data_IF_574534245718
#
_entry.id   IF_574534245718
#
_cell.length_a   1.000
_cell.length_b   1.000
_cell.length_c   1.000
_cell.angle_alpha   90.00
_cell.angle_beta   90.00
_cell.angle_gamma   90.00
#
_symmetry.space_group_name_H-M   'P 1'
#
loop_
_entity.id
_entity.type
_entity.pdbx_description
1 polymer ?
#
# COMPACT_ATOMS: atom_id res chain seq x y z
N UNK A 1 3.09 -4.42 31.99
CA UNK A 1 3.75 -3.38 31.70
C UNK A 1 3.25 -2.94 30.48
N UNK A 2 2.70 -1.09 29.96
CA UNK A 2 2.59 -0.85 29.01
C UNK A 2 2.80 -1.30 27.93
N UNK A 3 2.30 -1.69 27.03
CA UNK A 3 3.18 -2.02 25.38
C UNK A 3 2.50 -1.47 23.92
N UNK A 4 3.84 -0.90 23.57
CA UNK A 4 3.45 -0.14 22.25
C UNK A 4 3.65 -0.99 20.90
N UNK A 5 2.46 -1.44 20.28
CA UNK A 5 2.97 -2.26 19.18
C UNK A 5 2.95 -1.58 17.56
N UNK A 6 4.60 -1.78 17.21
CA UNK A 6 4.63 -1.05 16.25
C UNK A 6 4.58 -1.70 14.91
N UNK A 7 3.81 -1.42 13.99
CA UNK A 7 3.79 -2.54 12.68
C UNK A 7 4.08 -1.80 11.77
N UNK A 8 5.62 -2.47 11.28
CA UNK A 8 6.03 -1.56 10.31
C UNK A 8 6.02 -1.82 8.58
N UNK A 9 5.50 -3.18 8.07
CA UNK A 9 4.96 -3.46 7.32
C UNK A 9 5.92 -4.69 6.84
N UNK A 10 6.53 -5.07 5.86
CA UNK A 10 7.08 -3.94 4.82
C UNK A 10 5.91 -3.73 4.17
N UNK A 11 6.41 -2.49 3.10
CA UNK A 11 5.33 -2.23 1.70
C UNK A 11 5.10 -3.18 1.26
N UNK A 12 4.17 -3.78 0.65
CA UNK A 12 3.16 -4.39 -0.02
C UNK A 12 3.14 -5.81 0.54
N UNK A 13 2.56 -5.76 1.92
CA UNK A 13 2.19 -6.72 3.08
C UNK A 13 1.16 -6.56 3.50
N UNK A 14 -0.35 -6.06 2.36
CA UNK A 14 -1.65 -5.50 3.02
C UNK A 14 -1.74 -4.56 4.28
N UNK A 15 -0.65 -3.81 4.04
CA UNK A 15 -0.57 -2.66 5.27
C UNK A 15 -2.10 -1.97 5.70
N UNK A 16 -2.27 -1.53 4.30
CA UNK A 16 -3.69 -0.97 4.38
C UNK A 16 -4.79 -1.83 5.35
N UNK A 17 -4.40 -3.12 4.68
CA UNK A 17 -5.82 -4.06 5.58
C UNK A 17 -6.19 -3.85 6.67
N UNK A 18 -4.80 -4.03 7.63
CA UNK A 18 -4.70 -4.22 9.23
C UNK A 18 -4.92 -2.41 9.46
N UNK A 19 -4.49 -1.58 8.87
CA UNK A 19 -4.83 -0.11 9.31
C UNK A 19 -6.43 0.10 9.16
N UNK A 20 -7.02 -0.34 8.49
CA UNK A 20 -8.63 -0.17 8.02
C UNK A 20 -9.08 -1.39 9.05
N UNK A 21 -8.69 -2.71 9.95
CA UNK A 21 -8.75 -3.60 10.59
C UNK A 21 -9.12 -2.35 11.83
N UNK A 22 -7.69 -2.14 12.53
CA UNK A 22 -7.75 -1.36 13.31
C UNK A 22 -8.16 -0.07 13.68
N UNK A 23 -8.82 0.75 12.74
CA UNK A 23 -9.62 1.70 13.00
C UNK A 23 -11.44 1.21 12.88
N UNK A 24 -11.30 0.55 12.17
CA UNK A 24 -12.76 0.29 12.10
C UNK A 24 -13.48 -0.95 12.98
N UNK A 25 -12.42 -1.27 14.37
CA UNK A 25 -12.18 -2.39 15.02
C UNK A 25 -11.97 -1.28 16.66
N UNK A 26 -12.15 -0.01 16.33
CA UNK A 26 -11.40 0.82 17.42
C UNK A 26 -12.60 0.08 19.03
N UNK A 27 -13.48 0.49 18.57
CA UNK A 27 -14.68 0.19 19.80
C UNK A 27 -14.53 -1.35 20.26
N UNK A 28 -14.22 -2.69 20.08
CA UNK A 28 -14.08 -3.85 20.27
C UNK A 28 -12.57 -3.89 20.65
N UNK A 29 -11.54 -3.03 20.01
CA UNK A 29 -10.03 -3.43 20.76
C UNK A 29 -9.88 -2.65 22.25
N UNK A 30 -10.49 -1.32 22.26
CA UNK A 30 -10.80 -1.06 23.48
C UNK A 30 -11.05 -1.23 24.48
N UNK A 31 -12.09 -2.23 24.04
CA UNK A 31 -12.82 -3.16 24.95
C UNK A 31 -11.75 -4.38 25.72
N UNK A 32 -10.80 -4.81 24.93
CA UNK A 32 -9.70 -5.59 25.05
C UNK A 32 -8.42 -5.06 25.66
N UNK A 33 -8.52 -3.77 26.20
CA UNK A 33 -7.52 -2.52 26.28
C UNK A 33 -6.51 -2.37 25.25
N UNK A 34 -6.73 -2.17 24.10
CA UNK A 34 -5.84 -1.93 23.05
C UNK A 34 -6.42 -0.61 22.35
N UNK A 35 -5.78 -0.06 22.13
CA UNK A 35 -5.84 1.66 21.50
C UNK A 35 -5.42 1.42 20.06
N UNK A 36 -5.69 2.36 19.37
CA UNK A 36 -5.59 2.80 18.29
C UNK A 36 -5.49 4.17 17.35
N UNK A 37 -4.16 5.13 17.92
CA UNK A 37 -4.94 6.33 17.58
C UNK A 37 -5.17 7.02 16.26
N UNK A 38 -5.75 7.91 16.19
CA UNK A 38 -6.18 8.95 15.05
C UNK A 38 -5.75 10.02 15.21
N UNK A 39 -4.70 10.77 14.72
CA UNK A 39 -3.96 11.58 15.03
C UNK A 39 -4.53 12.66 14.38
N UNK A 40 -4.80 14.07 14.29
CA UNK A 40 -5.28 15.27 13.68
C UNK A 40 -4.68 15.91 12.50
N UNK A 41 -3.58 15.57 12.69
CA UNK A 41 -2.21 16.33 11.55
C UNK A 41 -2.20 15.68 10.31
N UNK A 42 -2.19 16.23 9.03
CA UNK A 42 -2.23 15.65 7.93
C UNK A 42 -0.84 15.65 7.08
N UNK A 43 -0.52 14.43 6.67
CA UNK A 43 1.10 14.03 5.79
C UNK A 43 0.17 14.15 4.34
N UNK A 44 0.20 15.48 3.59
CA UNK A 44 0.45 14.86 2.25
C UNK A 44 0.72 13.66 1.56
N UNK A 45 -0.64 13.46 0.59
CA UNK A 45 -0.56 11.80 0.09
C UNK A 45 -0.64 10.65 1.22
N UNK A 46 -0.63 10.90 2.47
CA UNK A 46 -0.88 9.80 3.39
C UNK A 46 -2.16 9.48 3.87
N UNK A 47 -2.70 8.35 3.97
CA UNK A 47 -3.94 8.04 4.53
C UNK A 47 -3.55 8.23 6.08
N UNK A 48 -5.00 8.70 6.64
CA UNK A 48 -4.39 9.11 8.03
C UNK A 48 -4.79 7.69 8.86
N UNK A 49 -5.07 6.63 8.55
CA UNK A 49 -5.09 5.54 9.32
C UNK A 49 -3.69 4.82 9.15
N UNK A 50 -2.65 5.56 8.85
CA UNK A 50 -0.89 5.74 8.96
C UNK A 50 -0.86 6.19 9.96
N UNK A 51 -0.97 6.18 11.13
CA UNK A 51 -0.98 6.53 12.50
C UNK A 51 0.57 6.97 13.05
N UNK A 52 1.53 5.61 12.64
CA UNK A 52 2.61 5.64 12.76
C UNK A 52 3.60 6.69 11.86
N UNK A 53 3.30 7.47 10.75
CA UNK A 53 3.77 8.22 9.79
C UNK A 53 4.62 9.34 10.39
N UNK A 54 4.24 9.97 11.82
CA UNK A 54 4.96 11.20 12.10
C UNK A 54 6.54 10.84 12.94
N UNK A 55 6.79 9.06 12.38
CA UNK A 55 7.72 8.75 13.19
C UNK A 55 8.99 9.01 11.93
N UNK A 56 8.53 9.03 11.27
CA UNK A 56 9.14 8.84 9.90
C UNK A 56 9.19 10.28 8.92
N UNK A 57 7.98 11.53 9.19
CA UNK A 57 7.91 12.51 9.17
C UNK A 57 7.47 12.64 7.28
N UNK A 58 7.60 13.99 6.90
CA UNK A 58 7.08 13.68 5.20
C UNK A 58 8.26 13.49 4.54
N UNK A 59 8.20 12.21 4.24
CA UNK A 59 9.29 11.78 3.25
C UNK A 59 9.13 11.93 2.19
N UNK A 60 8.04 12.63 1.57
CA UNK A 60 7.76 12.61 0.27
C UNK A 60 7.86 14.21 -0.29
N UNK A 61 8.43 15.23 0.73
CA UNK A 61 8.78 16.65 0.81
C UNK A 61 10.51 16.65 0.80
N UNK A 62 10.95 17.61 -0.26
CA UNK A 62 12.54 17.78 -0.24
C UNK A 62 12.69 18.04 0.96
N UNK A 63 13.97 17.91 1.08
CA UNK A 63 14.94 18.22 2.90
C UNK A 63 14.76 19.73 2.53
N UNK A 64 14.24 20.81 1.69
CA UNK A 64 14.22 22.03 1.75
C UNK A 64 13.05 22.39 1.90
N UNK A 65 11.70 21.52 2.00
CA UNK A 65 10.38 22.00 2.65
C UNK A 65 10.27 21.72 3.83
N UNK A 66 11.25 20.55 4.85
CA UNK A 66 11.10 19.90 5.75
C UNK A 66 11.41 20.90 6.68
N UNK A 67 10.74 21.36 7.97
CA UNK A 67 10.46 22.15 9.30
C UNK A 67 10.46 21.29 10.07
N UNK A 68 11.77 21.05 10.65
CA UNK A 68 12.61 20.26 11.73
C UNK A 68 11.82 20.62 13.04
N UNK A 69 11.75 21.98 13.14
CA UNK A 69 10.74 22.72 14.30
C UNK A 69 9.23 21.47 14.47
N UNK A 70 8.75 22.02 13.18
CA UNK A 70 7.12 20.95 12.88
C UNK A 70 7.05 19.92 13.15
N UNK A 71 8.04 18.97 12.68
CA UNK A 71 8.28 17.48 13.08
C UNK A 71 8.76 17.13 14.01
N UNK A 72 9.12 18.10 14.72
CA UNK A 72 9.80 17.86 16.46
C UNK A 72 8.47 18.21 17.37
N UNK A 73 7.77 19.13 16.73
CA UNK A 73 6.21 19.52 17.70
C UNK A 73 5.36 18.31 17.99
N UNK A 74 5.36 17.65 16.41
CA UNK A 74 4.00 16.51 15.57
C UNK A 74 4.53 15.51 17.00
N UNK A 75 5.78 15.18 16.81
CA UNK A 75 6.51 13.74 17.73
C UNK A 75 6.16 13.69 19.04
N UNK A 76 6.58 15.25 19.57
CA UNK A 76 6.01 15.54 21.14
C UNK A 76 4.40 15.34 21.62
N UNK A 77 3.50 15.75 20.35
CA UNK A 77 2.25 16.00 20.31
C UNK A 77 1.57 14.32 20.66
N UNK A 78 2.22 13.67 19.46
CA UNK A 78 2.07 12.24 18.93
C UNK A 78 2.12 11.33 20.69
N UNK A 79 3.45 11.63 21.01
CA UNK A 79 3.86 10.71 22.49
C UNK A 79 3.09 11.08 23.67
N UNK A 80 2.80 12.69 24.00
CA UNK A 80 2.02 12.63 24.60
C UNK A 80 0.18 12.45 24.51
N UNK A 81 -0.01 11.77 23.61
CA UNK A 81 -1.34 11.28 23.34
C UNK A 81 -0.94 9.60 23.76
N UNK A 82 -0.05 9.17 23.43
CA UNK A 82 0.11 7.95 23.28
C UNK A 82 0.33 7.80 25.06
N UNK A 83 1.14 8.87 25.78
CA UNK A 83 1.13 8.60 27.20
C UNK A 83 -0.07 8.28 28.40
N UNK A 84 -0.90 9.58 27.21
CA UNK A 84 -2.32 9.52 27.65
C UNK A 84 -3.01 8.21 27.64
N UNK A 85 -3.28 7.54 26.37
CA UNK A 85 -3.60 6.39 26.30
C UNK A 85 -3.48 5.62 26.96
N UNK A 86 -1.99 5.71 27.43
CA UNK A 86 -1.18 4.61 28.71
C UNK A 86 -1.95 4.59 30.27
N UNK A 87 -2.82 5.57 30.12
CA UNK A 87 -3.74 5.34 31.49
C UNK A 87 -4.69 4.73 31.35
N UNK A 88 -5.37 4.56 30.78
CA UNK A 88 -6.76 3.56 30.25
C UNK A 88 -5.93 2.26 29.40
N UNK A 89 -5.40 2.26 28.55
CA UNK A 89 -5.06 0.87 27.48
C UNK A 89 -3.85 0.70 28.06
N UNK A 90 -3.69 -0.47 28.14
CA UNK A 90 -2.33 -1.44 28.20
C UNK A 90 -1.00 -1.89 26.72
N UNK A 91 -2.35 -1.30 25.96
CA UNK A 91 -1.51 -1.71 24.54
C UNK A 91 -2.21 0.03 23.18
N UNK A 92 -0.89 0.13 22.95
CA UNK A 92 -1.33 1.14 22.02
C UNK A 92 -0.39 0.23 20.74
N UNK A 93 -1.38 0.72 19.57
CA UNK A 93 -0.75 0.57 18.38
C UNK A 93 -0.41 1.36 17.31
N UNK A 94 0.37 1.38 16.50
CA UNK A 94 0.99 1.92 15.76
C UNK A 94 1.14 1.40 14.29
N UNK A 95 0.89 2.21 13.44
CA UNK A 95 0.83 1.06 11.61
C UNK A 95 1.59 2.43 10.84
N UNK A 96 2.75 2.09 10.11
CA UNK A 96 3.42 2.55 9.22
C UNK A 96 4.32 1.93 8.39
N UNK A 97 4.38 1.91 7.00
CA UNK A 97 5.29 0.92 5.89
C UNK A 97 6.33 1.78 6.10
N UNK A 98 6.00 2.79 6.84
CA UNK A 98 7.82 3.62 5.81
C UNK A 98 8.84 3.91 6.97
N UNK A 99 8.40 3.06 8.33
CA UNK A 99 9.04 2.66 9.35
C UNK A 99 10.36 1.39 8.61
N UNK A 100 9.84 0.67 7.67
CA UNK A 100 11.00 -0.53 7.42
C UNK A 100 11.98 0.49 6.02
N UNK A 101 11.40 1.12 5.23
CA UNK A 101 12.11 1.88 4.32
C UNK A 101 12.90 3.23 4.91
N UNK A 102 12.52 3.71 5.62
CA UNK A 102 13.00 5.32 5.75
C UNK A 102 13.43 4.98 7.67
N UNK A 103 12.93 4.62 8.23
CA UNK A 103 12.62 4.69 9.82
C UNK A 103 14.51 4.98 10.53
N UNK A 104 15.19 4.60 9.80
CA UNK A 104 16.98 4.48 9.94
C UNK A 104 17.63 6.19 9.21
N UNK A 105 16.93 6.27 8.38
CA UNK A 105 17.35 7.78 7.43
C UNK A 105 17.22 8.80 8.24
N UNK A 106 15.80 9.08 8.69
CA UNK A 106 15.18 10.00 9.13
C UNK A 106 15.23 9.98 10.97
N UNK A 107 16.01 9.19 11.04
CA UNK A 107 16.59 9.10 12.68
C UNK A 107 14.97 8.70 13.98
N UNK A 108 13.94 8.36 12.61
CA UNK A 108 12.89 7.65 13.38
C UNK A 108 13.39 6.51 14.63
N UNK A 109 13.96 5.16 14.33
CA UNK A 109 14.56 4.67 15.15
C UNK A 109 15.60 4.90 16.65
N UNK A 110 15.98 5.96 16.35
CA UNK A 110 16.90 6.87 17.20
C UNK A 110 15.80 7.55 18.14
N UNK A 111 14.64 8.27 17.92
CA UNK A 111 13.99 9.15 18.48
C UNK A 111 12.66 7.90 19.39
N UNK A 112 12.08 6.89 18.82
CA UNK A 112 11.75 5.72 19.19
C UNK A 112 12.80 5.32 20.92
N UNK A 113 14.04 4.56 20.66
CA UNK A 113 14.60 4.41 21.65
C UNK A 113 15.47 5.77 22.81
N UNK A 114 15.26 7.03 22.72
CA UNK A 114 15.04 7.71 23.65
C UNK A 114 13.91 7.65 24.30
N UNK A 115 12.54 7.77 23.78
CA UNK A 115 11.11 7.21 24.54
C UNK A 115 11.65 5.76 25.54
N UNK A 116 11.53 4.92 24.91
CA UNK A 116 11.88 3.57 25.03
C UNK A 116 13.17 3.64 26.64
N UNK A 117 14.18 4.75 26.63
CA UNK A 117 15.27 4.93 28.01
C UNK A 117 14.16 5.68 28.82
N UNK A 118 12.76 6.45 28.98
CA UNK A 118 12.13 6.55 30.19
C UNK A 118 11.28 5.60 30.73
N UNK A 119 11.18 3.87 30.33
CA UNK A 119 10.89 3.09 31.43
C UNK A 119 9.08 3.00 31.15
N UNK A 120 8.80 3.02 30.71
CA UNK A 120 7.13 3.53 30.51
C UNK A 120 6.63 2.68 29.90
N UNK A 121 6.73 2.00 28.56
CA UNK A 121 6.51 1.26 28.05
C UNK A 121 7.46 0.05 27.09
N UNK A 122 7.18 -0.94 26.87
CA UNK A 122 7.97 -1.51 25.87
C UNK A 122 7.61 -1.20 24.53
N UNK A 123 8.58 -1.66 23.14
CA UNK A 123 8.05 -1.64 22.06
C UNK A 123 7.73 -3.14 21.71
N UNK A 124 7.14 -3.55 21.06
CA UNK A 124 6.93 -5.11 20.13
C UNK A 124 6.67 -4.48 18.40
N UNK A 125 7.69 -4.94 17.98
CA UNK A 125 7.72 -4.86 16.20
C UNK A 125 6.76 -5.73 15.71
N UNK A 126 6.18 -5.75 14.60
CA UNK A 126 5.70 -6.49 14.08
C UNK A 126 6.08 -6.26 12.75
N UNK A 127 6.31 -7.24 11.75
CA UNK A 127 6.91 -7.14 10.49
C UNK A 127 6.54 -8.54 9.68
N UNK A 128 6.02 -8.28 8.43
CA UNK A 128 5.57 -8.95 7.19
C UNK A 128 6.66 -8.92 6.30
N UNK A 129 6.90 -10.15 6.24
CA UNK A 129 7.80 -10.21 5.24
C UNK A 129 7.45 -11.45 4.13
N UNK A 130 8.08 -10.43 2.85
CA UNK A 130 7.47 -11.15 1.62
C UNK A 130 8.56 -11.20 0.84
N UNK A 131 8.70 -12.71 -0.02
CA UNK A 131 9.99 -13.05 -0.67
C UNK A 131 10.10 -12.21 -1.60
N UNK A 132 11.45 -12.08 -1.97
CA UNK A 132 12.13 -10.81 -2.79
C UNK A 132 11.64 -10.10 -3.82
N UNK A 133 11.60 -11.35 -4.83
CA UNK A 133 11.00 -11.36 -6.32
C UNK A 133 9.58 -11.39 -6.21
N UNK A 134 8.66 -11.69 -5.19
CA UNK A 134 7.22 -11.03 -5.52
C UNK A 134 7.30 -10.08 -4.95
N UNK A 135 8.30 -9.68 -3.56
CA UNK A 135 7.82 -8.12 -3.18
C UNK A 135 8.49 -7.22 -4.53
N UNK A 136 9.66 -7.28 -4.89
CA UNK A 136 9.98 -6.40 -6.22
C UNK A 136 8.86 -6.37 -7.36
N UNK A 137 8.36 -7.35 -7.51
CA UNK A 137 7.27 -7.30 -8.83
C UNK A 137 6.52 -6.10 -8.14
N UNK A 138 5.80 -6.61 -7.11
CA UNK A 138 4.90 -5.67 -6.39
C UNK A 138 5.04 -4.38 -6.22
N UNK A 139 6.51 -4.00 -5.66
CA UNK A 139 6.28 -2.35 -6.09
C UNK A 139 6.90 -2.26 -7.25
N UNK A 140 7.20 -2.73 -8.44
CA UNK A 140 7.54 -2.70 -10.01
C UNK A 140 6.07 -2.14 -10.26
N UNK A 141 5.12 -2.76 -10.01
CA UNK A 141 3.87 -2.71 -10.00
C UNK A 141 2.86 -1.75 -9.88
N UNK A 142 3.36 -1.45 -8.43
CA UNK A 142 2.37 -0.27 -8.03
C UNK A 142 3.40 1.30 -8.23
N UNK A 143 4.59 0.99 -8.71
CA UNK A 143 5.41 2.17 -9.58
C UNK A 143 4.36 2.30 -10.55
N UNK A 144 4.17 1.61 -11.69
CA UNK A 144 4.12 1.90 -12.99
C UNK A 144 2.42 2.04 -12.84
N UNK A 145 1.72 1.14 -11.90
CA UNK A 145 0.04 1.79 -12.24
C UNK A 145 0.06 3.43 -11.17
N UNK A 146 0.78 3.71 -10.17
CA UNK A 146 0.78 5.13 -9.70
C UNK A 146 1.20 6.36 -11.41
N UNK A 147 1.93 5.88 -11.58
CA UNK A 147 2.51 6.92 -12.71
C UNK A 147 2.90 7.91 -12.17
N UNK A 148 3.19 8.98 -13.59
CA UNK A 148 3.41 10.69 -12.99
C UNK A 148 4.85 10.76 -11.80
N UNK A 149 5.70 9.66 -12.15
CA UNK A 149 7.00 10.06 -11.33
C UNK A 149 7.91 9.37 -12.73
N UNK A 150 9.77 9.66 -12.92
CA UNK A 150 10.29 8.94 -13.98
C UNK A 150 10.06 7.44 -13.68
N UNK A 151 10.52 7.11 -12.59
CA UNK A 151 10.53 5.58 -12.09
C UNK A 151 9.27 4.79 -12.75
N UNK A 152 8.07 4.98 -12.50
CA UNK A 152 7.21 4.66 -13.27
C UNK A 152 7.34 4.35 -14.77
N UNK A 153 8.00 4.80 -15.59
CA UNK A 153 8.02 4.10 -16.91
C UNK A 153 9.35 3.30 -16.97
N UNK A 154 10.07 2.77 -15.62
CA UNK A 154 11.41 1.56 -15.44
C UNK A 154 10.66 0.94 -16.36
N UNK A 155 11.52 0.36 -17.42
CA UNK A 155 11.13 -1.46 -17.20
C UNK A 155 11.51 -2.40 -16.31
N UNK A 156 11.17 -3.69 -16.50
CA UNK A 156 11.11 -4.04 -15.45
C UNK A 156 12.80 -4.82 -15.02
N UNK A 157 13.52 -5.10 -15.96
CA UNK A 157 15.07 -4.79 -16.03
C UNK A 157 15.56 -3.67 -14.74
N UNK A 158 15.31 -2.42 -15.48
CA UNK A 158 15.58 -1.34 -14.80
C UNK A 158 15.08 -0.78 -13.41
N UNK A 159 14.14 -1.57 -13.20
CA UNK A 159 13.65 -1.97 -11.10
C UNK A 159 13.87 -2.86 -11.01
N UNK A 160 14.83 -3.75 -11.63
CA UNK A 160 15.91 -4.92 -10.21
C UNK A 160 17.13 -4.26 -10.43
N UNK A 161 17.80 -3.64 -11.47
CA UNK A 161 18.85 -2.94 -11.48
C UNK A 161 19.31 -1.67 -10.59
N UNK A 162 17.94 -0.46 -10.79
CA UNK A 162 17.83 0.56 -10.39
C UNK A 162 17.60 0.48 -8.39
N UNK A 163 16.97 -0.52 -7.77
CA UNK A 163 16.06 -0.68 -6.53
C UNK A 163 16.33 -0.05 -5.60
N UNK A 164 16.79 1.93 -5.58
CA UNK A 164 17.32 2.39 -4.56
C UNK A 164 16.50 1.93 -3.34
N UNK A 165 15.29 2.32 -3.00
CA UNK A 165 13.98 2.13 -2.12
C UNK A 165 13.94 1.01 -1.25
N UNK A 166 14.15 0.02 -1.95
CA UNK A 166 13.34 -1.12 -1.43
C UNK A 166 14.35 -1.99 -0.37
N UNK A 167 14.13 -2.15 0.62
CA UNK A 167 15.22 -2.85 1.80
C UNK A 167 14.86 -4.49 1.56
N UNK A 168 15.78 -5.12 0.76
CA UNK A 168 15.84 -6.37 0.66
C UNK A 168 16.70 -7.29 1.20
N UNK A 169 17.35 -6.95 2.05
CA UNK A 169 18.54 -7.32 3.18
C UNK A 169 17.40 -7.16 4.03
N UNK A 170 16.83 -8.35 4.49
CA UNK A 170 15.90 -8.31 5.18
C UNK A 170 16.39 -8.23 6.72
N UNK A 171 17.54 -9.28 6.65
CA UNK A 171 17.89 -9.73 8.10
C UNK A 171 19.14 -8.70 8.38
N UNK A 172 19.95 -8.10 7.56
CA UNK A 172 20.30 -7.04 7.97
C UNK A 172 19.42 -5.32 8.60
N UNK A 173 18.52 -5.37 7.80
CA UNK A 173 17.30 -4.41 8.39
C UNK A 173 16.87 -4.37 10.21
N UNK A 174 16.84 -6.14 10.30
CA UNK A 174 16.07 -6.86 11.42
C UNK A 174 17.15 -6.84 13.02
N UNK A 175 18.43 -7.08 12.19
CA UNK A 175 19.35 -6.51 12.97
C UNK A 175 19.76 -5.05 13.24
N UNK A 176 19.44 -4.09 12.78
CA UNK A 176 19.07 -2.46 12.73
C UNK A 176 18.04 -2.51 14.01
N UNK A 177 17.05 -2.91 13.56
CA UNK A 177 15.57 -2.98 14.60
C UNK A 177 16.00 -3.86 15.63
N UNK A 178 16.85 -4.50 15.85
CA UNK A 178 17.08 -5.61 16.96
C UNK A 178 17.99 -4.66 17.97
N UNK A 179 18.77 -3.56 17.35
CA UNK A 179 19.81 -3.11 18.61
C UNK A 179 19.08 -1.68 18.69
N UNK A 180 17.76 -1.43 18.80
CA UNK A 180 16.85 -0.31 19.28
C UNK A 180 16.11 -1.02 19.96
N UNK A 181 15.33 -2.19 19.72
CA UNK A 181 13.77 -2.64 20.79
C UNK A 181 14.41 -3.64 21.12
N UNK A 182 15.28 -4.64 20.98
CA UNK A 182 16.11 -5.98 21.35
C UNK A 182 15.33 -7.29 20.45
N UNK A 183 16.22 -8.13 20.05
CA UNK A 183 15.46 -9.14 19.45
C UNK A 183 14.10 -9.71 19.47
N UNK A 184 14.03 -10.14 20.82
CA UNK A 184 12.91 -10.79 21.44
C UNK A 184 11.57 -10.18 21.62
N UNK A 185 11.45 -8.59 20.95
CA UNK A 185 10.75 -8.08 20.80
C UNK A 185 10.21 -7.51 19.48
N UNK A 186 10.62 -8.72 18.54
CA UNK A 186 10.57 -8.59 17.36
C UNK A 186 9.67 -10.02 16.70
N UNK A 187 8.54 -9.78 16.28
CA UNK A 187 7.86 -10.87 15.47
C UNK A 187 7.75 -10.35 14.49
N UNK A 188 8.15 -11.79 13.33
CA UNK A 188 8.40 -11.99 12.21
C UNK A 188 7.08 -12.49 11.61
N UNK A 189 6.24 -12.38 10.68
CA UNK A 189 5.93 -12.69 9.99
C UNK A 189 5.74 -13.22 8.04
N UNK A 190 5.80 -14.41 8.17
CA UNK A 190 5.27 -14.29 6.56
C UNK A 190 4.04 -14.02 5.93
N UNK A 191 4.27 -13.22 5.11
CA UNK A 191 2.87 -12.49 3.91
C UNK A 191 2.99 -13.39 2.80
N UNK A 192 1.86 -14.33 2.95
CA UNK A 192 1.65 -15.60 3.00
C UNK A 192 0.14 -16.43 3.27
N UNK A 193 -0.74 -15.73 2.56
CA UNK A 193 -2.42 -16.34 2.66
C UNK A 193 -2.49 -17.65 3.51
N UNK A 194 -1.67 -18.63 2.72
CA UNK A 194 -1.87 -20.01 3.49
C UNK A 194 -1.20 -20.33 5.03
N UNK A 195 -0.23 -19.09 4.99
CA UNK A 195 0.41 -19.30 6.56
C UNK A 195 -0.21 -18.44 7.75
N UNK A 196 -1.44 -17.68 6.74
CA UNK A 196 -2.30 -16.93 8.02
C UNK A 196 -2.95 -17.69 9.11
N UNK A 197 -2.74 -16.95 9.92
CA UNK A 197 -3.69 -17.29 11.37
C UNK A 197 -5.50 -17.03 10.36
N UNK A 198 -6.52 -17.77 10.45
CA UNK A 198 -7.50 -17.81 10.13
C UNK A 198 -7.83 -17.41 8.47
N UNK A 199 -6.71 -17.69 7.67
CA UNK A 199 -6.76 -17.47 6.32
C UNK A 199 -6.84 -15.74 6.04
N UNK A 200 -6.80 -14.78 6.94
CA UNK A 200 -6.35 -13.45 6.81
C UNK A 200 -5.90 -13.03 7.72
N UNK A 201 -5.51 -11.63 7.13
CA UNK A 201 -4.13 -10.98 6.99
C UNK A 201 -4.29 -9.80 8.52
N UNK A 202 -5.72 -9.32 9.09
CA UNK A 202 -6.35 -9.16 9.86
C UNK A 202 -6.10 -9.99 11.13
N UNK A 203 -6.83 -11.27 11.12
CA UNK A 203 -6.46 -12.58 12.14
C UNK A 203 -5.08 -12.71 12.28
N UNK A 204 -4.55 -12.50 11.01
CA UNK A 204 -2.72 -13.00 11.59
C UNK A 204 -2.06 -12.29 12.40
N UNK A 205 -2.61 -10.59 12.02
CA UNK A 205 -2.20 -9.65 12.58
C UNK A 205 -2.62 -9.65 14.78
N UNK A 206 -3.68 -9.55 14.36
CA UNK A 206 -5.15 -10.07 15.91
C UNK A 206 -3.48 -10.82 16.63
N UNK A 207 -3.67 -12.17 16.46
CA UNK A 207 -2.70 -13.20 16.68
C UNK A 207 -1.32 -12.36 17.04
N UNK A 208 -1.04 -11.59 15.99
CA UNK A 208 0.57 -11.37 16.75
C UNK A 208 0.77 -10.24 17.93
N UNK A 209 -0.09 -9.74 17.72
CA UNK A 209 -0.36 -8.70 18.87
C UNK A 209 -1.02 -9.33 20.12
N UNK A 210 -1.72 -10.52 20.00
CA UNK A 210 -2.07 -11.11 21.14
C UNK A 210 -3.69 -10.98 21.43
N UNK A 211 -4.42 -10.20 20.51
CA UNK A 211 -5.69 -9.83 21.00
C UNK A 211 -6.28 -10.85 20.14
N UNK A 212 -7.60 -11.16 20.94
CA UNK A 212 -8.46 -12.51 20.78
C UNK A 212 -9.88 -11.72 19.69
N UNK A 213 -10.00 -12.71 18.80
CA UNK A 213 -11.19 -12.23 17.99
C UNK A 213 -12.27 -12.71 18.20
N UNK A 214 -13.15 -12.01 18.69
CA UNK A 214 -14.78 -12.33 18.81
C UNK A 214 -15.62 -12.05 17.95
N UNK A 215 -16.84 -12.45 18.52
CA UNK A 215 -18.07 -11.94 17.35
C UNK A 215 -18.07 -10.61 17.45
N UNK A 216 -18.02 -10.05 16.03
CA UNK A 216 -18.48 -8.40 15.66
C UNK A 216 -17.45 -8.07 15.26
N UNK A 217 -15.87 -8.38 14.98
CA UNK A 217 -14.85 -7.86 13.72
C UNK A 217 -15.28 -8.06 12.55
N UNK A 218 -14.99 -6.75 12.22
CA UNK A 218 -14.78 -6.40 11.14
C UNK A 218 -13.54 -7.16 10.11
N UNK A 219 -13.58 -8.55 9.70
CA UNK A 219 -12.15 -8.62 9.12
C UNK A 219 -11.94 -8.72 7.75
N UNK A 220 -13.27 -8.33 6.94
CA UNK A 220 -13.26 -7.78 5.39
C UNK A 220 -12.81 -6.96 5.68
N UNK A 221 -11.59 -6.66 4.84
CA UNK A 221 -11.52 -4.97 4.13
C UNK A 221 -11.86 -4.64 2.78
N UNK A 222 -13.06 -4.07 2.77
CA UNK A 222 -13.77 -3.58 1.29
C UNK A 222 -12.61 -2.79 0.43
N UNK A 223 -12.03 -2.48 0.37
CA UNK A 223 -10.70 -1.97 -0.39
C UNK A 223 -9.76 -2.81 -1.19
N UNK A 224 -10.14 -3.11 -2.52
CA UNK A 224 -9.28 -4.11 -3.03
C UNK A 224 -8.09 -3.27 -4.02
N UNK A 225 -7.23 -3.13 -3.46
CA UNK A 225 -6.29 -2.58 -4.16
C UNK A 225 -5.55 -3.64 -5.38
N UNK A 226 -6.73 -3.50 -6.51
CA UNK A 226 -6.21 -4.43 -7.59
C UNK A 226 -4.74 -4.39 -8.56
N UNK A 227 -4.23 -5.41 -8.20
CA UNK A 227 -2.54 -5.40 -8.91
C UNK A 227 -3.27 -5.53 -10.60
N UNK A 228 -2.05 -4.93 -11.39
CA UNK A 228 -2.06 -4.94 -12.69
C UNK A 228 -1.98 -6.71 -12.93
N UNK A 229 -2.42 -6.72 -14.03
CA UNK A 229 -1.89 -8.02 -14.97
C UNK A 229 -0.27 -7.95 -15.33
N UNK A 230 0.21 -8.80 -15.37
CA UNK A 230 1.79 -8.58 -16.48
C UNK A 230 1.68 -7.75 -17.65
N UNK A 231 0.68 -8.39 -18.39
CA UNK A 231 0.04 -7.35 -19.51
C UNK A 231 -0.55 -5.92 -19.43
N UNK A 232 -1.37 -5.88 -18.47
CA UNK A 232 -1.90 -4.30 -18.42
C UNK A 232 -0.61 -3.70 -17.42
N UNK A 233 0.05 -3.97 -16.62
CA UNK A 233 1.21 -3.20 -15.99
C UNK A 233 2.34 -2.56 -16.99
N UNK A 234 2.64 -3.26 -18.12
CA UNK A 234 3.96 -3.03 -19.44
C UNK A 234 2.97 -1.84 -20.33
N UNK A 235 1.51 -2.56 -20.91
CA UNK A 235 0.97 -1.24 -21.19
C UNK A 235 0.84 -0.22 -20.55
N UNK A 236 0.34 0.26 -19.40
CA UNK A 236 0.87 1.29 -18.33
C UNK A 236 2.13 1.57 -18.23
N UNK A 237 2.96 1.17 -18.28
CA UNK A 237 4.49 1.20 -18.21
C UNK A 237 4.45 2.42 -19.44
N UNK A 238 4.10 1.80 -20.81
CA UNK A 238 4.10 2.06 -22.33
C UNK A 238 3.47 3.82 -22.19
N UNK A 239 2.02 3.79 -21.41
CA UNK A 239 1.51 4.91 -21.25
C UNK A 239 1.64 5.85 -20.70
N UNK A 240 2.94 5.58 -19.55
CA UNK A 240 3.92 6.75 -18.91
C UNK A 240 4.45 6.97 -19.49
N UNK A 241 5.27 6.63 -20.53
CA UNK A 241 6.29 7.43 -21.70
C UNK A 241 5.48 8.61 -22.39
N UNK A 242 3.96 8.61 -22.73
CA UNK A 242 3.51 9.52 -23.36
C UNK A 242 3.79 10.90 -23.35
N UNK A 243 3.80 11.88 -24.00
CA UNK A 243 4.04 13.31 -24.21
C UNK A 243 2.64 13.60 -23.63
N UNK A 244 2.72 14.86 -22.40
CA UNK A 244 1.44 15.50 -21.94
C UNK A 244 0.36 14.64 -21.18
N UNK A 245 1.12 13.43 -20.48
CA UNK A 245 0.35 12.78 -19.70
C UNK A 245 0.19 13.69 -18.53
N UNK A 246 -1.06 13.96 -17.96
CA UNK A 246 -1.21 14.60 -16.77
C UNK A 246 -2.26 13.56 -15.86
N UNK A 247 -2.30 14.14 -14.62
CA UNK A 247 -2.88 13.20 -13.57
C UNK A 247 -4.25 12.80 -14.17
N UNK A 248 -5.22 13.57 -14.53
CA UNK A 248 -6.51 12.96 -15.09
C UNK A 248 -6.42 11.96 -15.71
N UNK A 249 -5.60 12.12 -16.96
CA UNK A 249 -5.50 11.09 -18.11
C UNK A 249 -4.82 9.98 -17.46
N UNK A 250 -3.66 9.51 -16.98
CA UNK A 250 -3.11 9.17 -15.81
C UNK A 250 -4.36 7.94 -15.01
N UNK A 251 -5.02 8.99 -14.30
CA UNK A 251 -5.93 8.08 -13.56
C UNK A 251 -7.13 7.00 -14.56
N UNK A 252 -7.53 7.77 -15.48
CA UNK A 252 -8.70 6.93 -15.91
C UNK A 252 -7.72 5.61 -16.84
N UNK A 253 -6.67 6.07 -17.41
CA UNK A 253 -5.46 4.68 -18.03
C UNK A 253 -5.70 4.02 -17.11
N UNK A 254 -5.51 3.78 -15.38
CA UNK A 254 -5.15 3.38 -14.39
C UNK A 254 -6.52 2.95 -14.15
N UNK A 255 -7.53 3.29 -14.35
CA UNK A 255 -9.03 2.67 -13.91
C UNK A 255 -9.18 1.55 -14.83
N UNK A 256 -9.25 1.56 -16.09
CA UNK A 256 -9.37 0.55 -17.31
C UNK A 256 -8.74 -0.24 -17.31
N UNK A 257 -7.30 0.04 -17.05
CA UNK A 257 -6.44 -1.40 -16.95
C UNK A 257 -6.33 -2.14 -15.71
N UNK A 258 -7.00 -1.44 -14.81
CA UNK A 258 -7.62 -1.98 -13.45
C UNK A 258 -8.66 -2.95 -14.10
N UNK A 259 -9.59 -2.35 -14.71
CA UNK A 259 -11.26 -3.40 -14.88
C UNK A 259 -10.52 -4.50 -15.78
N UNK A 260 -9.55 -4.20 -16.76
CA UNK A 260 -8.65 -5.34 -17.30
C UNK A 260 -8.40 -6.66 -16.61
N UNK A 261 -7.57 -6.22 -15.41
CA UNK A 261 -7.03 -6.90 -15.17
C UNK A 261 -7.69 -7.91 -13.53
N UNK A 262 -9.07 -7.04 -13.00
CA UNK A 262 -10.22 -8.16 -12.64
C UNK A 262 -10.03 -9.57 -13.02
N UNK A 263 -10.08 -9.77 -14.43
CA UNK A 263 -10.12 -11.72 -15.00
C UNK A 263 -8.61 -11.10 -15.44
N UNK A 264 -7.68 -12.11 -14.63
CA UNK A 264 -5.98 -12.03 -15.06
C UNK A 264 -6.07 -13.51 -15.83
N UNK A 265 -7.18 -13.77 -16.66
CA UNK A 265 -7.09 -14.82 -17.41
C UNK A 265 -6.13 -16.05 -16.87
N UNK A 266 -4.84 -16.02 -17.77
CA UNK A 266 -3.77 -17.45 -17.04
C UNK A 266 -2.28 -16.30 -16.88
N UNK A 267 -2.40 -14.83 -16.09
CA UNK A 267 -1.21 -14.28 -16.26
C UNK A 267 -0.56 -15.23 -14.58
N UNK A 268 -1.37 -15.71 -13.83
CA UNK A 268 -0.58 -16.79 -12.78
C UNK A 268 0.34 -17.42 -13.35
N UNK A 269 0.65 -17.83 -14.00
CA UNK A 269 1.31 -18.90 -14.96
C UNK A 269 2.44 -18.38 -15.19
N UNK A 270 2.97 -17.15 -15.60
CA UNK A 270 3.59 -16.38 -15.62
C UNK A 270 4.38 -15.72 -14.95
N UNK A 271 5.92 -15.73 -14.73
CA UNK A 271 6.81 -15.35 -14.09
C UNK A 271 7.32 -14.17 -14.78
N UNK A 272 7.98 -12.64 -14.29
CA UNK A 272 9.08 -11.79 -14.51
C UNK A 272 10.16 -12.35 -15.01
N UNK A 273 10.43 -13.56 -13.99
CA UNK A 273 11.93 -13.93 -14.44
C UNK A 273 11.81 -15.47 -15.34
N UNK A 274 12.49 -15.77 -15.52
CA UNK A 274 12.96 -17.42 -15.94
C UNK A 274 13.78 -17.78 -14.61
N UNK A 275 13.28 -19.43 -15.04
CA UNK A 275 14.01 -20.32 -13.01
C UNK A 275 15.35 -20.04 -12.74
N UNK A 276 16.45 -19.91 -14.06
CA UNK A 276 17.51 -19.86 -13.80
C UNK A 276 17.88 -17.99 -12.82
N UNK A 277 16.91 -17.05 -13.40
CA UNK A 277 17.19 -16.16 -13.28
C UNK A 277 16.40 -15.76 -11.75
N UNK A 278 15.24 -16.79 -11.71
CA UNK A 278 14.40 -16.45 -10.31
C UNK A 278 15.82 -16.90 -9.18
N UNK A 279 16.45 -18.03 -9.50
CA UNK A 279 17.14 -18.25 -8.81
C UNK A 279 18.80 -17.45 -7.95
N UNK A 280 19.31 -17.22 -9.06
CA UNK A 280 20.60 -16.32 -9.35
C UNK A 280 20.09 -15.60 -8.44
N UNK A 281 18.54 -14.29 -8.77
CA UNK A 281 18.07 -13.46 -7.66
C UNK A 281 18.39 -13.66 -6.14
N UNK A 282 17.14 -15.09 -6.04
CA UNK A 282 17.01 -15.28 -4.82
C UNK A 282 18.54 -15.38 -3.78
N UNK A 283 19.31 -16.22 -4.43
CA UNK A 283 20.76 -16.91 -4.11
C UNK A 283 21.32 -15.31 -3.33
N UNK A 284 20.94 -14.28 -3.74
CA UNK A 284 21.78 -12.99 -2.96
C UNK A 284 21.15 -12.73 -1.43
N UNK A 285 19.80 -13.21 -1.09
CA UNK A 285 19.13 -13.45 -0.08
C UNK A 285 18.86 -14.62 0.82
N UNK A 286 19.72 -15.78 0.00
CA UNK A 286 19.22 -17.32 0.73
C UNK A 286 19.89 -17.32 2.24
N UNK A 287 20.93 -16.95 2.37
CA UNK A 287 21.88 -16.69 4.01
C UNK A 287 21.14 -15.85 4.86
N UNK A 288 20.43 -14.95 4.35
CA UNK A 288 19.79 -13.35 5.24
C UNK A 288 18.83 -14.42 5.76
N UNK A 289 17.95 -15.08 4.56
CA UNK A 289 16.67 -15.62 4.90
C UNK A 289 16.42 -16.90 5.60
N UNK A 290 17.69 -17.63 5.47
CA UNK A 290 17.99 -19.03 6.54
C UNK A 290 18.04 -18.23 7.90
N UNK A 291 18.77 -17.16 8.28
CA UNK A 291 19.06 -16.47 9.18
C UNK A 291 17.95 -15.98 9.98
N UNK A 292 17.17 -15.78 9.11
CA UNK A 292 15.41 -14.92 9.56
C UNK A 292 15.01 -16.65 10.58
N UNK A 293 14.68 -17.47 9.20
CA UNK A 293 14.16 -18.67 9.60
C UNK A 293 14.43 -19.50 11.22
N UNK A 294 15.62 -19.53 11.20
CA UNK A 294 16.35 -19.73 12.26
C UNK A 294 16.18 -18.81 13.78
N UNK A 295 16.08 -17.40 13.67
CA UNK A 295 16.33 -16.48 14.50
C UNK A 295 15.13 -16.38 15.05
N UNK A 296 13.66 -15.99 14.09
CA UNK A 296 12.89 -15.44 14.67
C UNK A 296 11.36 -16.15 14.28
N UNK A 297 11.38 -17.32 13.50
CA UNK A 297 10.65 -18.48 13.17
C UNK A 297 10.70 -19.58 14.24
N UNK A 298 10.91 -19.47 15.26
CA UNK A 298 11.15 -20.81 16.04
C UNK A 298 12.07 -22.00 15.88
N UNK A 299 13.04 -21.78 14.76
CA UNK A 299 13.67 -22.76 14.13
C UNK A 299 13.27 -23.30 12.75
N UNK A 300 12.54 -22.50 12.54
CA UNK A 300 12.03 -23.23 11.23
C UNK A 300 13.31 -23.08 9.98
N UNK A 301 13.34 -24.23 9.36
CA UNK A 301 15.33 -24.51 8.32
C UNK A 301 14.71 -23.20 7.17
N UNK A 302 13.47 -23.01 6.93
CA UNK A 302 13.13 -21.96 5.35
C UNK A 302 11.89 -20.51 6.15
N UNK A 303 12.54 -19.76 5.92
CA UNK A 303 11.63 -18.17 5.30
C UNK A 303 10.82 -18.39 4.94
N UNK A 304 10.86 -18.99 3.50
CA UNK A 304 10.16 -18.90 2.48
C UNK A 304 10.15 -20.41 1.15
N UNK A 305 9.49 -20.79 0.77
CA UNK A 305 9.57 -21.79 0.06
C UNK A 305 10.60 -21.81 -1.17
N UNK A 306 11.64 -22.48 -1.24
CA UNK A 306 12.16 -22.44 -2.45
C UNK A 306 11.48 -23.44 -3.90
N UNK A 307 10.35 -23.66 -4.28
CA UNK A 307 10.05 -24.72 -5.22
C UNK A 307 10.29 -23.07 -5.84
N UNK A 308 11.19 -23.08 -6.83
CA UNK A 308 10.94 -21.63 -7.91
C UNK A 308 10.79 -22.78 -9.69
N UNK A 309 9.17 -22.96 -9.44
CA UNK A 309 9.09 -23.28 -10.76
C UNK A 309 8.31 -22.44 -11.32
N UNK A 310 8.70 -22.22 -12.46
CA UNK A 310 8.29 -21.01 -13.47
C UNK A 310 7.87 -21.92 -14.47
N UNK A 311 6.30 -22.34 -15.03
CA UNK A 311 6.09 -22.60 -15.85
C UNK A 311 6.33 -22.02 -17.35
N UNK A 312 6.30 -20.22 -17.40
CA UNK A 312 6.35 -19.52 -18.26
C UNK A 312 6.70 -18.22 -17.78
N UNK A 313 8.29 -17.78 -18.66
CA UNK A 313 8.45 -16.71 -18.48
C UNK A 313 7.37 -15.28 -18.90
N UNK A 314 7.07 -14.80 -18.43
CA UNK A 314 6.56 -13.61 -19.46
C UNK A 314 7.37 -12.34 -20.41
N UNK A 315 7.21 -12.31 -21.90
CA UNK A 315 7.65 -11.35 -22.22
C UNK A 315 6.73 -10.52 -23.02
N UNK A 316 6.95 -9.05 -23.18
CA UNK A 316 6.30 -8.13 -24.17
C UNK A 316 6.01 -8.30 -25.18
N UNK A 317 4.92 -7.98 -25.68
CA UNK A 317 4.40 -8.42 -27.11
C UNK A 317 3.78 -9.91 -27.03
N UNK A 318 3.68 -10.53 -25.83
CA UNK A 318 3.24 -11.82 -26.29
C UNK A 318 1.83 -11.75 -26.30
N UNK A 319 0.78 -12.80 -26.59
CA UNK A 319 -0.58 -12.31 -27.31
C UNK A 319 -1.46 -11.69 -26.41
N UNK A 320 -1.26 -12.33 -24.90
CA UNK A 320 -2.03 -12.05 -24.04
C UNK A 320 -2.13 -9.91 -23.76
N UNK A 321 -1.12 -9.87 -23.83
CA UNK A 321 -0.56 -8.11 -24.16
C UNK A 321 -1.40 -7.48 -25.13
N UNK A 322 -0.94 -8.33 -26.65
CA UNK A 322 -1.81 -7.40 -27.53
C UNK A 322 -3.49 -7.55 -27.22
N UNK A 323 -3.78 -8.33 -26.82
CA UNK A 323 -5.41 -9.07 -26.66
C UNK A 323 -5.72 -8.49 -25.76
N UNK A 324 -5.27 -7.74 -24.72
CA UNK A 324 -5.63 -6.45 -23.15
C UNK A 324 -5.33 -5.50 -23.65
N UNK A 325 -4.15 -4.78 -24.71
CA UNK A 325 -3.84 -3.64 -25.56
C UNK A 325 -5.13 -3.29 -26.18
N UNK A 326 -5.81 -4.14 -27.19
CA UNK A 326 -6.94 -3.61 -27.86
C UNK A 326 -7.88 -3.52 -27.13
N UNK A 327 -8.32 -4.72 -26.08
CA UNK A 327 -9.56 -4.38 -25.25
C UNK A 327 -9.56 -2.54 -24.51
N UNK A 328 -8.42 -2.59 -23.83
CA UNK A 328 -7.83 -1.29 -23.61
C UNK A 328 -8.20 -0.18 -24.60
N UNK A 329 -7.88 0.01 -25.62
CA UNK A 329 -8.21 1.03 -26.68
C UNK A 329 -9.35 0.69 -27.33
N UNK A 330 -10.22 -0.42 -27.31
CA UNK A 330 -11.71 0.06 -27.32
C UNK A 330 -12.42 0.21 -26.43
N UNK A 331 -11.99 0.08 -25.22
CA UNK A 331 -12.69 0.37 -24.41
C UNK A 331 -12.64 2.18 -24.22
N UNK A 332 -11.74 2.91 -24.06
CA UNK A 332 -11.08 3.95 -24.34
C UNK A 332 -12.02 5.09 -25.44
N UNK A 333 -11.66 4.20 -26.44
CA UNK A 333 -12.16 4.98 -27.67
C UNK A 333 -14.44 4.73 -27.25
N UNK A 334 -14.64 3.86 -27.27
CA UNK A 334 -16.02 3.20 -26.94
C UNK A 334 -16.48 4.92 -25.70
N UNK A 335 -15.66 4.85 -24.79
CA UNK A 335 -15.97 5.82 -23.66
C UNK A 335 -15.80 7.33 -24.35
N UNK A 336 -14.87 7.76 -25.22
CA UNK A 336 -14.41 8.99 -25.56
C UNK A 336 -15.58 9.54 -26.94
N UNK A 337 -16.20 8.31 -27.53
CA UNK A 337 -16.98 8.69 -28.33
C UNK A 337 -18.67 8.68 -27.63
N UNK A 338 -18.89 8.13 -27.16
CA UNK A 338 -20.10 8.59 -26.03
C UNK A 338 -20.13 9.78 -25.24
N UNK A 339 -18.66 9.97 -25.09
CA UNK A 339 -18.86 11.31 -24.35
C UNK A 339 -19.13 12.42 -25.25
N UNK A 340 -18.41 12.41 -26.59
CA UNK A 340 -18.90 12.94 -27.92
C UNK A 340 -19.77 13.51 -27.98
N UNK A 341 -20.97 12.03 -28.37
CA UNK A 341 -22.30 12.32 -28.23
C UNK A 341 -23.05 13.31 -27.37
N UNK A 342 -22.94 12.75 -25.76
CA UNK A 342 -23.46 13.96 -25.08
C UNK A 342 -22.67 15.11 -24.90
N UNK A 343 -21.83 15.21 -25.49
CA UNK A 343 -21.28 16.96 -25.73
C UNK A 343 -22.22 17.79 -27.06
N UNK A 344 -22.20 16.89 -28.34
CA UNK A 344 -23.23 17.62 -28.78
C UNK A 344 -24.52 17.30 -28.83
N UNK A 345 -24.97 16.14 -27.78
CA UNK A 345 -26.49 16.66 -27.54
C UNK A 345 -26.97 17.92 -26.96
N UNK A 346 -25.99 18.09 -26.01
CA UNK A 346 -25.98 19.33 -24.52
C UNK A 346 -25.83 20.60 -25.52
N UNK A 347 -24.24 20.83 -26.59
CA UNK A 347 -24.28 21.57 -27.39
C UNK A 347 -25.44 22.04 -28.64
N UNK A 348 -26.42 20.82 -28.81
CA UNK A 348 -27.46 21.21 -29.16
C UNK A 348 -28.77 21.82 -28.50
N UNK A 349 -29.00 21.11 -27.25
CA UNK A 349 -29.60 21.82 -26.48
C UNK A 349 -29.59 23.32 -26.03
N UNK A 350 -28.66 23.68 -25.94
CA UNK A 350 -28.36 25.27 -25.38
C UNK A 350 -28.11 25.83 -26.81
N UNK A 351 -27.82 25.90 -28.05
CA UNK A 351 -28.08 26.55 -29.33
C UNK A 351 -29.38 26.23 -29.18
N UNK A 352 -30.73 25.77 -29.03
CA UNK A 352 -32.08 25.87 -28.96
C UNK A 352 -31.97 26.56 -27.93
N UNK A 353 -31.80 26.34 -27.00
CA UNK A 353 -32.04 27.56 -25.83
C UNK A 353 -31.83 29.10 -26.03
N UNK A 354 -30.85 29.17 -26.49
CA UNK A 354 -30.58 30.32 -27.14
C UNK A 354 -31.11 30.88 -28.12
N UNK A 355 -31.70 29.95 -29.10
CA UNK A 355 -32.13 31.01 -30.22
C UNK A 355 -33.90 30.80 -29.73
N UNK A 356 -34.33 30.56 -28.56
CA UNK A 356 -35.50 30.40 -28.32
C UNK A 356 -36.21 30.83 -26.74
N UNK A 357 -35.79 31.68 -26.09
CA UNK A 357 -35.28 32.33 -24.78
C UNK A 357 -36.82 32.21 -24.43
N UNK A 358 -37.59 32.84 -25.09
CA UNK A 358 -38.97 32.90 -24.72
C UNK A 358 -39.63 31.75 -24.10
N UNK A 359 -39.56 30.90 -24.92
CA UNK A 359 -39.88 29.11 -24.60
C UNK A 359 -39.28 28.30 -23.77
N UNK A 360 -38.16 28.98 -23.62
CA UNK A 360 -36.97 28.19 -22.49
C UNK A 360 -37.37 28.93 -20.85
N UNK A 361 -37.94 30.07 -20.55
CA UNK A 361 -38.23 30.83 -19.74
C UNK A 361 -39.59 30.11 -19.18
N UNK A 362 -40.76 30.16 -20.22
CA UNK A 362 -41.80 29.18 -20.28
C UNK A 362 -41.90 27.65 -19.77
N UNK A 363 -41.13 27.21 -19.93
CA UNK A 363 -40.93 25.90 -19.90
C UNK A 363 -40.61 25.85 -18.15
N UNK A 364 -39.46 26.44 -17.80
CA UNK A 364 -39.17 26.95 -16.90
C UNK A 364 -39.90 26.69 -15.47
N UNK A 365 -40.79 27.91 -15.95
CA UNK A 365 -42.09 28.91 -14.89
C UNK A 365 -42.89 27.47 -14.85
N UNK A 366 -43.44 26.64 -16.01
CA UNK A 366 -44.38 25.47 -15.80
C UNK A 366 -43.91 24.27 -15.37
N UNK A 367 -42.62 23.62 -15.29
CA UNK A 367 -41.97 22.96 -14.72
C UNK A 367 -41.62 22.94 -12.72
N UNK A 368 -41.71 24.40 -12.90
CA UNK A 368 -41.65 24.96 -11.42
C UNK A 368 -43.16 24.56 -10.61
N UNK A 369 -43.64 25.27 -11.49
CA UNK A 369 -45.52 25.02 -11.08
C UNK A 369 -45.93 23.42 -10.59
N UNK A 370 -45.75 22.57 -11.52
CA UNK A 370 -45.55 20.53 -11.45
C UNK A 370 -44.71 20.80 -10.59
N UNK A 371 -43.65 20.70 -9.70
CA UNK A 371 -42.91 20.15 -8.93
C UNK A 371 -43.50 21.09 -7.19
N UNK A 372 -44.11 21.99 -7.06
CA UNK A 372 -44.81 22.58 -6.02
C UNK A 372 -46.25 22.24 -6.10
N UNK A 373 -46.79 20.93 -6.45
CA UNK A 373 -48.22 20.27 -6.27
C UNK A 373 -47.59 19.21 -6.20
#
# INVERSE_FOLDING_TARGET
>A
MKTLYLHIGTPKTATTAIQFFCRDNQELLNRQGYFYPVFEWKYPNVLRTRNAHFLVGDTYLSQEERSLEEEEKVFQEAFGQIYEAFEQYDGVILSDESMWNHGFRIDGWNRLKKELERNIFTIKVIVYLRRQDEFTYSWWNQVVKEGMKKTSSFTWKEMLEKLPVVQLDYYGTLEKIAAVVGKENITVRKFDRASFVGQAIQADFADAIGLELSEGYQIESKVENISLTKSSNEIKRLLNCLPGLDKKRNDLFREYLSGISMNPRNDRQYSMLSEPELREFMSKYEEGNRRIAEEYLKGQDKLFDDSYQVEKKWESGNSLMVEDAVTFFGMVTLSLLKKNEELEHQITTLRYKLNHPFQTVGNRIKNSRKKAQ
#
